data_IF_343955885856
#
_entry.id   IF_343955885856
#
_cell.length_a   1.000
_cell.length_b   1.000
_cell.length_c   1.000
_cell.angle_alpha   90.00
_cell.angle_beta   90.00
_cell.angle_gamma   90.00
#
_symmetry.space_group_name_H-M   'P 1'
#
loop_
_entity.id
_entity.type
_entity.pdbx_description
1 polymer ?
#
# COMPACT_ATOMS: atom_id res chain seq x y z
N UNK A 1 -29.42 9.43 -5.42
CA UNK A 1 -28.14 9.30 -3.97
C UNK A 1 -27.29 8.30 -3.87
N UNK A 2 -27.81 7.13 -4.45
CA UNK A 2 -26.90 5.79 -4.33
C UNK A 2 -25.73 5.98 -5.73
N UNK A 3 -25.59 6.91 -6.58
CA UNK A 3 -24.56 6.73 -7.11
C UNK A 3 -23.46 8.05 -6.51
N UNK A 4 -23.62 8.63 -5.90
CA UNK A 4 -23.16 9.39 -5.34
C UNK A 4 -22.35 8.89 -4.39
N UNK A 5 -23.00 7.79 -3.44
CA UNK A 5 -22.11 7.57 -2.64
C UNK A 5 -21.22 6.21 -3.41
N UNK A 6 -21.34 5.60 -3.91
CA UNK A 6 -20.74 4.71 -5.16
C UNK A 6 -19.51 5.18 -5.62
N UNK A 7 -19.28 6.33 -6.34
CA UNK A 7 -18.08 7.26 -6.58
C UNK A 7 -17.23 7.88 -5.41
N UNK A 8 -17.95 8.45 -4.22
CA UNK A 8 -17.33 8.44 -3.45
C UNK A 8 -16.25 7.20 -2.66
N UNK A 9 -17.11 6.17 -2.40
CA UNK A 9 -16.07 4.58 -1.68
C UNK A 9 -15.03 4.04 -3.08
N UNK A 10 -15.35 4.25 -4.77
CA UNK A 10 -14.28 4.26 -5.36
C UNK A 10 -13.36 5.35 -4.84
N UNK A 11 -13.76 6.10 -5.00
CA UNK A 11 -12.47 7.58 -4.57
C UNK A 11 -11.76 7.31 -3.53
N UNK A 12 -12.35 6.82 -1.92
CA UNK A 12 -11.54 6.09 -0.71
C UNK A 12 -10.86 5.16 -1.29
N UNK A 13 -11.02 4.30 -1.87
CA UNK A 13 -10.05 3.08 -2.23
C UNK A 13 -9.20 3.33 -3.04
N UNK A 14 -9.22 3.74 -3.64
CA UNK A 14 -7.70 4.48 -4.86
C UNK A 14 -7.08 5.41 -4.06
N UNK A 15 -7.63 6.20 -2.73
CA UNK A 15 -6.56 7.40 -2.18
C UNK A 15 -5.86 5.89 -1.39
N UNK A 16 -6.82 5.38 -0.58
CA UNK A 16 -6.04 3.70 -0.13
C UNK A 16 -5.00 3.12 -0.75
N UNK A 17 -5.16 2.88 -1.76
CA UNK A 17 -4.21 1.90 -2.77
C UNK A 17 -2.51 3.09 -3.23
N UNK A 18 -3.14 4.20 -3.41
CA UNK A 18 -2.14 5.66 -3.31
C UNK A 18 -1.37 5.81 -2.40
N UNK A 19 -1.56 5.76 -1.09
CA UNK A 19 -1.58 5.81 0.41
C UNK A 19 -0.56 4.82 0.52
N UNK A 20 -1.19 3.61 0.51
CA UNK A 20 0.08 2.12 0.59
C UNK A 20 1.15 1.93 -0.46
N UNK A 21 0.83 2.52 -1.39
CA UNK A 21 1.98 2.42 -2.45
C UNK A 21 3.26 3.64 -1.90
N UNK A 22 3.16 4.49 -1.83
CA UNK A 22 4.03 5.59 -0.80
C UNK A 22 4.62 5.35 0.52
N UNK A 23 3.65 3.82 1.10
CA UNK A 23 4.16 3.50 1.90
C UNK A 23 5.33 2.63 1.87
N UNK A 24 4.87 1.60 0.37
CA UNK A 24 5.97 0.89 0.12
C UNK A 24 7.56 1.51 -0.71
N UNK A 25 7.07 2.15 -1.17
CA UNK A 25 8.27 3.46 -1.48
C UNK A 25 8.68 4.40 -0.44
N UNK A 26 8.35 4.21 0.72
CA UNK A 26 8.99 5.04 1.61
C UNK A 26 9.89 4.39 2.62
N UNK A 27 9.19 2.58 2.72
CA UNK A 27 10.07 1.51 3.22
C UNK A 27 11.34 1.06 2.11
N UNK A 28 10.84 0.96 0.70
CA UNK A 28 12.30 0.87 0.21
C UNK A 28 12.97 1.64 -0.12
N UNK A 29 12.97 2.81 0.29
CA UNK A 29 14.17 4.20 0.26
C UNK A 29 14.43 3.70 1.87
N UNK A 30 14.06 3.52 2.75
CA UNK A 30 14.69 3.63 3.78
C UNK A 30 15.48 1.80 3.97
N UNK A 31 15.07 0.76 3.47
CA UNK A 31 15.90 0.10 3.20
C UNK A 31 17.14 -0.03 2.30
N UNK A 32 17.07 1.04 1.29
CA UNK A 32 18.33 0.97 0.34
C UNK A 32 19.57 2.33 1.31
N UNK A 33 19.06 3.00 1.40
CA UNK A 33 19.64 4.25 2.75
C UNK A 33 20.23 2.92 3.81
N UNK A 34 19.60 1.90 3.93
CA UNK A 34 20.48 1.08 5.21
C UNK A 34 21.36 0.34 4.62
N UNK A 35 21.49 -0.32 3.54
CA UNK A 35 22.15 -0.81 2.92
C UNK A 35 23.68 -0.12 2.04
N UNK A 36 22.97 1.26 1.80
CA UNK A 36 24.28 2.45 1.60
C UNK A 36 24.80 2.73 2.49
N UNK A 37 24.55 2.70 3.96
CA UNK A 37 25.59 3.42 4.84
C UNK A 37 26.33 2.13 5.35
N UNK A 38 27.63 2.90 5.40
CA UNK A 38 29.21 2.08 5.86
C UNK A 38 29.31 1.61 7.27
N UNK A 39 28.23 1.83 8.04
CA UNK A 39 28.23 1.20 9.06
C UNK A 39 27.42 -0.03 9.04
N UNK A 40 27.61 -1.46 9.44
CA UNK A 40 26.99 -2.38 8.76
C UNK A 40 26.41 -2.79 10.15
N UNK A 41 26.76 -2.51 11.67
CA UNK A 41 26.28 -2.65 12.48
C UNK A 41 24.85 -3.11 12.92
N UNK A 42 23.87 -2.08 12.43
CA UNK A 42 22.35 -2.60 12.93
C UNK A 42 22.18 -3.59 11.42
N UNK A 43 21.34 -4.57 12.03
CA UNK A 43 20.59 -5.45 11.52
C UNK A 43 19.27 -5.02 10.22
N UNK A 44 19.47 -5.40 9.47
CA UNK A 44 18.42 -5.14 8.30
C UNK A 44 17.06 -5.91 8.24
N UNK A 45 16.78 -6.63 9.65
CA UNK A 45 15.79 -7.16 9.98
C UNK A 45 14.70 -6.63 10.02
N UNK A 46 14.81 -5.02 11.10
CA UNK A 46 13.38 -4.18 11.15
C UNK A 46 12.76 -3.19 9.59
N UNK A 47 13.80 -2.73 8.80
CA UNK A 47 13.49 -2.07 7.34
C UNK A 47 12.80 -3.30 6.58
N UNK A 48 13.75 -4.54 6.59
CA UNK A 48 12.88 -5.63 6.07
C UNK A 48 11.26 -6.24 6.35
N UNK A 49 11.19 -5.87 7.45
CA UNK A 49 9.32 -6.43 8.23
C UNK A 49 8.93 -5.29 8.06
N UNK A 50 9.39 -3.82 7.68
CA UNK A 50 8.44 -3.04 7.56
C UNK A 50 8.13 -2.65 5.81
N UNK A 51 8.85 -3.19 5.00
CA UNK A 51 8.84 -3.22 3.94
C UNK A 51 7.83 -4.42 3.47
N UNK A 52 8.02 -5.41 4.32
CA UNK A 52 6.85 -6.87 3.80
C UNK A 52 5.58 -6.44 4.45
N UNK A 53 5.54 -5.67 5.56
CA UNK A 53 4.03 -5.30 6.07
C UNK A 53 3.21 -4.15 5.16
N UNK A 54 4.41 -3.41 4.30
CA UNK A 54 3.93 -1.83 3.85
C UNK A 54 3.24 -2.79 2.23
N UNK A 55 4.16 -3.92 1.55
CA UNK A 55 3.69 -4.56 0.66
C UNK A 55 2.30 -5.35 1.10
N UNK A 56 2.24 -6.15 2.10
CA UNK A 56 1.12 -6.89 2.20
C UNK A 56 -0.75 -6.04 2.41
N UNK A 57 -0.12 -4.08 3.44
CA UNK A 57 -1.11 -3.16 3.25
C UNK A 57 -1.45 -2.80 1.56
N UNK A 58 -0.49 -2.49 0.44
CA UNK A 58 -1.05 -2.49 -0.19
C UNK A 58 -1.46 -3.91 -1.15
N UNK A 59 -1.44 -4.70 -0.88
CA UNK A 59 -2.43 -5.69 -1.73
C UNK A 59 -3.43 -5.98 -1.24
N UNK A 60 -3.62 -6.02 0.35
CA UNK A 60 -5.09 -5.97 0.95
C UNK A 60 -6.13 -4.27 0.30
N UNK A 61 -5.05 -3.33 0.11
CA UNK A 61 -6.10 -2.29 -0.37
C UNK A 61 -6.13 -2.60 -2.17
N UNK A 62 -5.38 -3.30 -3.07
CA UNK A 62 -5.93 -3.45 -4.22
C UNK A 62 -6.90 -4.84 -4.32
N UNK A 63 -6.96 -5.71 -3.84
CA UNK A 63 -8.02 -7.11 -3.25
C UNK A 63 -9.57 -5.97 -2.68
N UNK A 64 -9.41 -4.74 -2.13
CA UNK A 64 -10.32 -4.11 -1.91
C UNK A 64 -11.13 -3.32 -3.03
N UNK A 65 -10.13 -2.58 -3.95
CA UNK A 65 -10.49 -1.66 -4.88
C UNK A 65 -11.17 -2.76 -5.71
N UNK A 66 -10.35 -4.42 -6.07
CA UNK A 66 -11.06 -5.09 -6.78
C UNK A 66 -12.42 -5.91 -6.56
N UNK A 67 -12.56 -5.71 -5.22
CA UNK A 67 -13.74 -6.41 -4.76
C UNK A 67 -14.91 -5.11 -5.03
N UNK A 68 -14.52 -4.18 -4.84
CA UNK A 68 -15.76 -3.11 -5.42
C UNK A 68 -15.81 -2.63 -6.61
N UNK A 69 -14.80 -2.58 -7.57
CA UNK A 69 -15.12 -3.20 -8.75
C UNK A 69 -15.93 -4.22 -9.23
N UNK A 70 -15.95 -5.23 -9.02
CA UNK A 70 -16.45 -6.37 -9.13
C UNK A 70 -18.14 -6.58 -8.87
N UNK A 71 -18.06 -5.83 -7.26
CA UNK A 71 -19.41 -5.70 -7.23
C UNK A 71 -20.15 -4.64 -7.76
N UNK A 72 -19.67 -3.71 -8.34
CA UNK A 72 -20.26 -2.70 -9.57
C UNK A 72 -20.48 -2.78 -10.84
N UNK A 73 -19.27 -3.83 -11.50
CA UNK A 73 -19.66 -4.32 -12.56
C UNK A 73 -20.89 -5.25 -13.04
N UNK A 74 -21.86 -5.64 -11.42
CA UNK A 74 -22.62 -6.64 -11.55
C UNK A 74 -24.22 -6.22 -11.11
N UNK A 75 -24.01 -5.11 -11.04
CA UNK A 75 -25.45 -3.96 -10.74
C UNK A 75 -25.47 -3.43 -12.32
#
# INVERSE_FOLDING_TARGET
>A
MEQTNSKNEEAAAIERVASAAREVQAASVALEERFNAPDETALPTLPLARLTAAIDELQAARDDLDQLLARRSVH
#
